data_IF_943317890407
#
_entry.id   IF_943317890407
#
_cell.length_a   1.000
_cell.length_b   1.000
_cell.length_c   1.000
_cell.angle_alpha   90.00
_cell.angle_beta   90.00
_cell.angle_gamma   90.00
#
_symmetry.space_group_name_H-M   'P 1'
#
loop_
_entity.id
_entity.type
_entity.pdbx_description
1 polymer ?
#
# COMPACT_ATOMS: atom_id res chain seq x y z
N UNK A 1 25.67 16.32 -28.52
CA UNK A 1 25.34 16.35 -27.61
C UNK A 1 24.18 15.65 -27.87
N UNK A 2 23.58 14.72 -29.25
CA UNK A 2 22.60 13.76 -29.19
C UNK A 2 23.07 12.40 -28.85
N UNK A 3 24.19 12.25 -29.03
CA UNK A 3 24.41 10.69 -28.79
C UNK A 3 24.09 10.86 -27.05
N UNK A 4 24.52 11.82 -26.00
CA UNK A 4 24.26 11.54 -24.84
C UNK A 4 22.43 11.42 -24.51
N UNK A 5 21.66 11.71 -25.60
CA UNK A 5 20.34 11.28 -24.88
C UNK A 5 19.78 10.58 -25.61
N UNK A 6 20.34 9.87 -26.94
CA UNK A 6 20.10 8.20 -27.19
C UNK A 6 20.70 7.07 -25.73
N UNK A 7 22.00 7.37 -25.20
CA UNK A 7 22.21 6.56 -24.21
C UNK A 7 21.76 6.47 -23.08
N UNK A 8 20.84 7.66 -23.11
CA UNK A 8 20.03 7.94 -21.82
C UNK A 8 18.62 6.97 -21.76
N UNK A 9 18.18 7.20 -23.49
CA UNK A 9 16.92 6.78 -23.89
C UNK A 9 17.03 4.86 -23.83
N UNK A 10 18.30 4.60 -24.18
CA UNK A 10 19.09 3.53 -24.37
C UNK A 10 18.86 2.76 -22.82
N UNK A 11 19.13 3.48 -21.51
CA UNK A 11 19.51 3.47 -20.19
C UNK A 11 18.05 2.93 -19.66
N UNK A 12 17.39 3.96 -20.13
CA UNK A 12 16.11 3.92 -19.31
C UNK A 12 15.19 2.80 -19.83
N UNK A 13 15.49 2.76 -21.34
CA UNK A 13 15.08 1.31 -21.73
C UNK A 13 15.47 0.00 -21.28
N UNK A 14 16.62 -0.12 -21.21
CA UNK A 14 17.50 -1.43 -20.60
C UNK A 14 16.95 -1.39 -19.14
N UNK A 15 16.57 -0.41 -18.47
CA UNK A 15 16.02 -0.01 -16.89
C UNK A 15 14.73 -0.49 -16.84
N UNK A 16 13.99 -0.27 -17.76
CA UNK A 16 12.43 -0.94 -17.63
C UNK A 16 12.48 -1.86 -17.89
N UNK A 17 13.10 -2.52 -19.14
CA UNK A 17 13.53 -4.03 -19.05
C UNK A 17 13.77 -4.63 -18.16
N UNK A 18 14.68 -4.31 -16.86
CA UNK A 18 15.02 -5.15 -16.11
C UNK A 18 14.26 -4.70 -14.56
N UNK A 19 13.44 -3.54 -14.87
CA UNK A 19 12.43 -2.99 -13.69
C UNK A 19 10.90 -3.82 -13.46
N UNK A 20 10.67 -4.53 -14.52
CA UNK A 20 9.20 -5.84 -14.42
C UNK A 20 10.50 -7.29 -13.99
N UNK A 21 12.00 -6.54 -13.34
CA UNK A 21 12.19 -7.64 -12.52
C UNK A 21 11.64 -8.17 -11.42
N UNK A 22 11.39 -9.76 -11.76
CA UNK A 22 10.43 -10.48 -11.18
C UNK A 22 10.88 -10.59 -9.78
N UNK A 23 12.22 -10.04 -9.50
CA UNK A 23 12.71 -9.64 -7.63
C UNK A 23 12.05 -8.96 -6.97
N UNK A 24 12.42 -7.68 -7.44
CA UNK A 24 11.45 -6.52 -6.88
C UNK A 24 9.79 -6.64 -6.59
N UNK A 25 9.04 -7.63 -7.87
CA UNK A 25 8.04 -7.72 -6.99
C UNK A 25 7.83 -9.23 -6.27
N UNK A 26 8.71 -9.82 -6.30
CA UNK A 26 8.98 -10.65 -5.16
C UNK A 26 9.06 -10.41 -3.95
N UNK A 27 9.94 -9.14 -3.88
CA UNK A 27 10.86 -8.65 -2.22
C UNK A 27 9.19 -7.99 -1.86
N UNK A 28 8.80 -7.20 -3.01
CA UNK A 28 7.79 -6.29 -2.42
C UNK A 28 6.21 -7.33 -2.26
N UNK A 29 6.15 -8.20 -2.76
CA UNK A 29 5.04 -9.23 -2.25
C UNK A 29 5.32 -9.90 -0.73
N UNK A 30 6.54 -10.43 -0.86
CA UNK A 30 6.63 -11.06 0.26
C UNK A 30 6.71 -10.03 2.19
N UNK A 31 7.16 -8.69 1.50
CA UNK A 31 7.26 -7.97 2.61
C UNK A 31 5.50 -7.72 2.65
N UNK A 32 4.90 -7.50 1.86
CA UNK A 32 3.47 -7.15 2.19
C UNK A 32 2.69 -8.19 2.87
N UNK A 33 2.93 -9.34 2.26
CA UNK A 33 2.40 -10.88 2.75
C UNK A 33 2.79 -10.58 4.13
N UNK A 34 3.68 -10.56 4.66
CA UNK A 34 4.60 -10.75 5.85
C UNK A 34 3.87 -9.68 7.02
N UNK A 35 3.93 -8.61 6.65
CA UNK A 35 3.41 -7.37 7.38
C UNK A 35 2.05 -7.48 7.13
N UNK A 36 1.07 -7.83 6.06
CA UNK A 36 -0.20 -8.01 6.73
C UNK A 36 -0.78 -8.99 7.43
N UNK A 37 -0.16 -10.79 7.08
CA UNK A 37 -0.34 -11.81 7.88
C UNK A 37 0.33 -11.36 9.43
N UNK A 38 1.34 -10.76 9.69
CA UNK A 38 1.59 -10.43 11.14
C UNK A 38 0.86 -9.47 11.77
N UNK A 39 0.42 -8.51 11.06
CA UNK A 39 -0.56 -7.37 11.69
C UNK A 39 -1.82 -8.00 11.75
N UNK A 40 -2.80 -9.05 10.88
CA UNK A 40 -3.81 -9.37 10.94
C UNK A 40 -4.23 -10.26 12.16
N UNK A 41 -2.97 -11.49 12.50
CA UNK A 41 -2.55 -12.26 13.28
C UNK A 41 -2.42 -11.48 15.16
N UNK A 42 -1.84 -10.31 14.89
CA UNK A 42 -1.90 -9.20 16.05
C UNK A 42 -3.50 -8.89 16.06
N UNK A 43 -3.84 -8.28 15.72
CA UNK A 43 -5.23 -7.99 15.82
C UNK A 43 -6.26 -8.76 16.01
N UNK A 44 -6.49 -9.98 15.55
CA UNK A 44 -7.68 -11.19 15.77
C UNK A 44 -7.06 -11.31 16.97
N UNK A 45 -5.81 -11.18 17.91
CA UNK A 45 -5.80 -11.92 19.10
C UNK A 45 -5.46 -11.04 20.45
N UNK A 46 -5.47 -9.64 20.33
CA UNK A 46 -5.10 -8.66 20.81
C UNK A 46 -6.50 -8.20 21.62
N UNK A 47 -6.45 -7.74 22.42
CA UNK A 47 -7.28 -7.30 23.35
C UNK A 47 -7.46 -6.11 23.70
N UNK A 48 -6.57 -5.11 23.03
CA UNK A 48 -6.55 -3.73 22.98
C UNK A 48 -8.18 -3.43 21.67
N UNK A 49 -9.11 -2.35 21.89
CA UNK A 49 -10.00 -1.81 21.42
C UNK A 49 -9.10 -0.78 19.99
N UNK A 50 -9.38 -1.40 19.06
CA UNK A 50 -9.10 -0.22 17.92
C UNK A 50 -9.86 0.48 16.98
N UNK A 51 -11.36 0.41 17.58
CA UNK A 51 -12.64 0.71 17.22
C UNK A 51 -12.65 2.64 16.95
N UNK A 52 -11.52 3.11 17.98
CA UNK A 52 -10.97 4.75 17.56
C UNK A 52 -10.66 4.73 16.51
N UNK A 53 -9.68 3.92 15.56
CA UNK A 53 -8.67 4.27 14.50
C UNK A 53 -9.71 4.84 13.42
N UNK A 54 -11.09 4.26 13.49
CA UNK A 54 -11.95 4.38 11.59
C UNK A 54 -12.34 5.63 11.64
N UNK A 55 -11.90 6.24 12.50
CA UNK A 55 -12.34 8.00 11.72
C UNK A 55 -11.68 8.63 11.48
N UNK A 56 -9.93 8.29 12.16
CA UNK A 56 -8.47 8.44 11.82
C UNK A 56 -8.23 7.80 9.83
N UNK A 57 -8.23 6.62 10.09
CA UNK A 57 -8.34 6.26 9.06
C UNK A 57 -8.88 6.64 7.79
N UNK A 58 -9.96 7.31 7.65
CA UNK A 58 -11.39 7.52 6.83
C UNK A 58 -10.53 9.11 6.48
N UNK A 59 -10.35 9.49 7.43
CA UNK A 59 -9.73 11.02 6.98
C UNK A 59 -8.43 10.98 5.97
N UNK A 60 -7.88 9.83 6.52
CA UNK A 60 -6.41 9.33 6.16
C UNK A 60 -6.41 9.26 4.71
N UNK A 61 -7.66 8.34 4.26
CA UNK A 61 -8.33 7.64 3.11
C UNK A 61 -7.94 8.98 2.15
N UNK A 62 -9.34 9.65 2.65
CA UNK A 62 -9.78 10.56 1.73
C UNK A 62 -8.80 12.08 1.50
N UNK A 63 -7.70 11.76 2.75
CA UNK A 63 -6.25 12.95 1.98
C UNK A 63 -5.39 12.21 1.17
N UNK A 64 -5.37 11.00 1.08
CA UNK A 64 -4.55 10.26 0.05
C UNK A 64 -5.37 10.54 -1.08
N UNK A 65 -6.72 9.86 -1.52
CA UNK A 65 -7.34 10.20 -2.72
C UNK A 65 -7.31 11.62 -3.12
N UNK A 66 -6.94 12.63 -2.20
CA UNK A 66 -6.56 14.19 -2.87
C UNK A 66 -5.28 14.79 -3.21
N UNK A 67 -4.66 13.67 -2.79
CA UNK A 67 -2.92 13.16 -2.95
C UNK A 67 -3.09 12.91 -4.47
N UNK A 68 -4.15 11.82 -4.96
CA UNK A 68 -3.83 10.87 -5.83
C UNK A 68 -4.21 12.04 -6.74
N UNK A 69 -5.46 12.94 -6.66
CA UNK A 69 -5.91 14.27 -7.40
C UNK A 69 -4.73 15.08 -8.05
N UNK A 70 -4.32 15.58 -6.71
CA UNK A 70 -2.83 16.51 -7.12
C UNK A 70 -2.41 15.80 -8.27
N UNK A 71 -1.46 14.38 -7.40
CA UNK A 71 -0.27 14.14 -8.37
C UNK A 71 -1.22 14.04 -9.87
N UNK A 72 -1.93 14.35 -10.25
CA UNK A 72 -2.36 14.16 -12.08
C UNK A 72 -2.18 15.63 -12.54
N UNK A 73 -2.33 16.78 -11.62
CA UNK A 73 -1.92 18.03 -12.40
C UNK A 73 -0.53 18.39 -11.60
N UNK A 74 0.30 17.90 -10.98
CA UNK A 74 1.93 18.02 -10.33
C UNK A 74 2.14 17.28 -9.89
N UNK A 75 3.10 16.73 -10.90
CA UNK A 75 4.01 15.19 -10.14
C UNK A 75 4.67 15.32 -9.03
N UNK A 76 4.65 14.66 -8.31
CA UNK A 76 5.34 14.83 -7.75
C UNK A 76 7.25 14.25 -7.60
N UNK A 77 8.43 15.05 -6.87
CA UNK A 77 9.90 14.18 -6.95
C UNK A 77 10.20 12.99 -6.36
N UNK A 78 10.63 12.04 -6.79
CA UNK A 78 11.15 10.85 -6.12
C UNK A 78 10.61 10.69 -4.68
N UNK A 79 11.57 11.34 -3.71
CA UNK A 79 11.36 11.23 -2.31
C UNK A 79 9.79 11.83 -2.00
N UNK A 80 8.86 12.65 -2.44
CA UNK A 80 7.81 12.85 -2.06
C UNK A 80 7.07 11.62 -2.56
N UNK A 81 7.16 10.66 -3.56
CA UNK A 81 6.86 9.49 -3.66
C UNK A 81 6.94 8.44 -3.17
N UNK A 82 7.95 8.10 -2.49
CA UNK A 82 8.51 7.21 -1.41
C UNK A 82 7.92 7.70 -0.30
N UNK A 83 7.87 8.87 0.49
CA UNK A 83 7.14 9.95 1.00
C UNK A 83 5.46 9.19 1.39
N UNK A 84 4.78 9.09 0.06
CA UNK A 84 3.17 9.49 -0.10
C UNK A 84 3.40 7.43 0.00
N UNK A 85 4.28 6.42 -0.78
CA UNK A 85 4.38 5.65 -0.51
C UNK A 85 3.93 5.13 0.93
N UNK A 86 4.95 5.40 1.47
CA UNK A 86 5.22 4.74 3.39
C UNK A 86 4.08 5.70 4.16
N UNK A 87 3.24 6.68 4.08
CA UNK A 87 2.09 7.02 4.35
C UNK A 87 0.90 5.85 3.95
N UNK A 88 0.74 5.82 2.79
CA UNK A 88 0.26 4.18 2.29
C UNK A 88 0.10 3.01 2.78
N UNK A 89 1.36 2.59 3.02
CA UNK A 89 1.75 1.48 3.70
C UNK A 89 1.47 1.38 5.07
N UNK A 90 1.22 2.49 6.01
CA UNK A 90 0.93 2.82 7.14
C UNK A 90 -0.78 2.48 7.72
N UNK A 91 -0.99 3.64 6.62
CA UNK A 91 -2.51 3.46 6.41
C UNK A 91 -3.23 2.73 6.23
N UNK A 92 -3.07 1.48 5.74
CA UNK A 92 -3.73 -0.06 5.18
C UNK A 92 -3.28 -0.76 5.82
N UNK A 93 -2.09 -0.80 6.66
CA UNK A 93 -2.17 -1.66 7.83
C UNK A 93 -2.66 -1.52 8.87
N UNK A 94 -3.19 -0.33 9.17
CA UNK A 94 -4.12 0.71 9.50
C UNK A 94 -5.61 0.41 9.77
N UNK A 95 -6.39 0.13 8.50
CA UNK A 95 -7.33 -0.47 8.21
C UNK A 95 -7.50 -1.87 8.65
N UNK A 96 -6.30 -2.66 8.11
CA UNK A 96 -5.82 -4.21 8.41
C UNK A 96 -6.28 -4.22 9.80
N UNK A 97 -5.64 -3.74 11.10
CA UNK A 97 -5.79 -3.83 11.88
C UNK A 97 -7.05 -3.22 12.23
N UNK A 98 -7.81 -2.24 11.88
CA UNK A 98 -9.54 -1.74 12.04
C UNK A 98 -10.26 -2.84 12.11
N UNK A 99 -10.08 -3.70 10.72
CA UNK A 99 -11.14 -4.52 10.14
C UNK A 99 -11.03 -5.34 10.63
N UNK A 100 -9.76 -6.43 10.98
CA UNK A 100 -9.61 -7.87 11.50
C UNK A 100 -9.62 -7.62 13.13
N UNK A 101 -9.43 -6.70 14.23
CA UNK A 101 -10.08 -6.30 15.12
C UNK A 101 -11.50 -5.64 14.80
N UNK A 102 -11.95 -5.61 14.75
CA UNK A 102 -13.62 -5.70 14.53
C UNK A 102 -14.57 -6.82 14.32
N UNK A 103 -13.94 -7.57 13.12
CA UNK A 103 -14.07 -8.99 12.79
C UNK A 103 -13.78 -9.87 14.01
N UNK A 104 -12.84 -9.83 14.91
CA UNK A 104 -12.29 -10.85 16.03
C UNK A 104 -13.76 -10.20 17.22
N UNK A 105 -14.04 -9.24 17.32
CA UNK A 105 -14.60 -8.45 18.77
C UNK A 105 -16.11 -8.52 18.77
N UNK A 106 -16.33 -7.97 17.49
CA UNK A 106 -18.00 -7.99 17.42
C UNK A 106 -19.09 -8.98 16.83
N UNK A 107 -17.93 -9.85 16.07
CA UNK A 107 -18.20 -11.24 15.17
C UNK A 107 -19.17 -10.40 14.03
N UNK A 108 -19.36 -11.32 13.13
CA UNK A 108 -20.38 -11.19 11.88
C UNK A 108 -21.81 -12.28 11.79
N UNK A 109 -22.55 -11.74 10.88
CA UNK A 109 -23.63 -12.29 10.02
C UNK A 109 -23.08 -12.61 9.11
N UNK A 110 -24.14 -13.73 8.06
CA UNK A 110 -23.74 -14.33 6.80
C UNK A 110 -24.27 -13.17 6.07
N UNK A 111 -24.79 -12.43 6.21
CA UNK A 111 -24.91 -11.31 4.91
C UNK A 111 -23.78 -10.62 5.25
N UNK A 112 -22.81 -10.53 6.31
CA UNK A 112 -22.09 -9.15 6.02
C UNK A 112 -21.17 -10.20 5.34
N UNK A 113 -20.50 -11.42 4.99
CA UNK A 113 -19.33 -12.12 5.02
C UNK A 113 -18.87 -11.53 3.84
N UNK A 114 -19.49 -11.10 2.55
CA UNK A 114 -18.98 -11.10 1.48
C UNK A 114 -18.43 -9.55 1.43
N UNK A 115 -19.03 -8.54 2.38
CA UNK A 115 -18.19 -7.33 2.55
C UNK A 115 -17.35 -7.10 2.99
N UNK A 116 -17.03 -8.19 4.53
CA UNK A 116 -16.15 -8.32 5.15
C UNK A 116 -14.78 -8.74 4.31
N UNK A 117 -15.21 -10.08 3.22
CA UNK A 117 -13.84 -10.18 2.47
C UNK A 117 -13.27 -9.03 1.26
N UNK A 118 -14.49 -8.84 0.90
CA UNK A 118 -13.86 -7.33 0.17
C UNK A 118 -13.15 -6.68 0.65
N UNK A 119 -13.57 -6.14 2.00
CA UNK A 119 -12.94 -4.70 2.97
C UNK A 119 -11.06 -5.58 2.80
N UNK A 120 -11.23 -6.59 3.60
CA UNK A 120 -9.98 -7.25 3.65
C UNK A 120 -9.16 -8.01 2.28
N UNK A 121 -9.57 -7.93 1.65
CA UNK A 121 -8.86 -7.97 0.08
C UNK A 121 -8.68 -6.44 -0.29
N UNK A 122 -8.97 -5.25 -0.08
CA UNK A 122 -9.12 -4.49 -0.74
C UNK A 122 -8.18 -4.08 0.05
N UNK A 123 -7.65 -3.83 1.68
CA UNK A 123 -7.00 -3.57 2.40
C UNK A 123 -5.15 -4.02 2.25
N UNK A 124 -5.42 -5.75 1.69
CA UNK A 124 -4.28 -6.26 1.68
C UNK A 124 -4.13 -5.72 0.53
N UNK A 125 -4.69 -5.29 -1.23
CA UNK A 125 -4.02 -5.17 -2.38
C UNK A 125 -3.59 -3.56 -2.19
N UNK A 126 -4.27 -2.71 -1.73
CA UNK A 126 -3.52 -1.33 -1.42
C UNK A 126 -2.67 -1.51 -0.69
N UNK A 127 -2.40 -2.27 0.48
CA UNK A 127 -0.85 -2.07 0.84
C UNK A 127 -0.02 -2.69 -0.23
N UNK A 128 -0.34 -3.22 -0.88
CA UNK A 128 0.78 -4.31 -1.57
C UNK A 128 1.11 -3.29 -2.91
N UNK A 129 0.19 -2.60 -3.12
CA UNK A 129 0.69 -1.46 -4.20
C UNK A 129 1.07 -0.52 -3.80
N UNK A 130 0.97 -0.04 -2.56
CA UNK A 130 2.15 1.17 -1.77
C UNK A 130 3.25 0.57 -1.52
N UNK A 131 3.44 -0.85 -0.79
CA UNK A 131 4.65 -1.54 -1.04
C UNK A 131 5.27 -1.46 -1.90
N UNK A 132 4.99 -1.42 -3.23
CA UNK A 132 5.89 -2.43 -4.47
C UNK A 132 6.04 -0.24 -5.03
N UNK A 133 5.04 0.17 -4.96
CA UNK A 133 5.73 2.02 -5.05
C UNK A 133 6.42 2.10 -4.36
N UNK A 134 6.56 1.97 -3.03
CA UNK A 134 7.96 2.26 -2.42
C UNK A 134 9.11 1.98 -2.78
N UNK A 135 9.26 0.52 -3.05
CA UNK A 135 10.59 -0.06 -3.77
C UNK A 135 10.51 0.54 -4.92
N UNK A 136 9.89 0.71 -5.53
CA UNK A 136 9.96 1.48 -7.53
C UNK A 136 10.41 2.52 -7.70
N UNK A 137 10.15 3.32 -6.19
CA UNK A 137 11.03 4.96 -5.96
C UNK A 137 12.23 4.89 -5.63
N UNK A 138 12.08 4.08 -4.62
CA UNK A 138 13.72 3.95 -3.69
C UNK A 138 14.98 3.66 -5.03
N UNK A 139 14.65 3.34 -6.30
CA UNK A 139 15.37 2.53 -6.97
C UNK A 139 16.14 3.82 -8.37
N UNK A 140 15.56 4.97 -8.10
CA UNK A 140 15.97 6.06 -9.01
C UNK A 140 16.83 7.21 -8.33
#
# INVERSE_FOLDING_TARGET
MFNKKILVCLNKLNIIHNLLGAGEVFKGFALAVVSFAGVAIYAARTKEDFSFLGGFLTMGLFALLGLLLIQLFIPFSSAGQVGISALGILLFLGFTIFDINRLARYGFTEEEIPMIVVNIYLDFINLFTYVLRFFASDED
#
